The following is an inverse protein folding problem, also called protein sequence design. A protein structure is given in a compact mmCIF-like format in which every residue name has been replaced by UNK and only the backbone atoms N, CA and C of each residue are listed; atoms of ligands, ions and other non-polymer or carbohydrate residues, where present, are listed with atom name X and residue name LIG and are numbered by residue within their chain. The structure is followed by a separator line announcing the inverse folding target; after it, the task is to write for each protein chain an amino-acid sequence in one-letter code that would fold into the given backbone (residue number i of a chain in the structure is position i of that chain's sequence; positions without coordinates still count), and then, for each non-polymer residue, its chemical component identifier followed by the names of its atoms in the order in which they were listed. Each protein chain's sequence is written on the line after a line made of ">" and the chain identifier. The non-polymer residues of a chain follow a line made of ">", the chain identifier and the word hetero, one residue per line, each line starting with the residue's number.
data_IF_342146287011
#
_entry.id   IF_342146287011
#
_cell.length_a   1.000
_cell.length_b   1.000
_cell.length_c   1.000
_cell.angle_alpha   90.00
_cell.angle_beta   90.00
_cell.angle_gamma   90.00
#
_symmetry.space_group_name_H-M   'P 1'
#
loop_
_entity.id
_entity.type
_entity.pdbx_description
1 polymer ?
#
# COMPACT_ATOMS: atom_id res chain seq x y z
N UNK A 1 16.46 -3.10 25.60
CA UNK A 1 15.86 -3.10 24.40
C UNK A 1 15.20 -2.89 23.12
N UNK A 2 15.97 -2.43 22.21
CA UNK A 2 16.39 -1.64 21.22
C UNK A 2 15.16 -1.22 20.14
N UNK A 3 14.64 0.02 20.13
CA UNK A 3 13.24 0.71 19.61
C UNK A 3 13.88 0.52 18.06
N UNK A 4 13.16 -0.09 17.05
CA UNK A 4 13.68 0.32 15.45
C UNK A 4 13.41 1.93 15.35
N UNK A 5 15.11 2.14 14.88
CA UNK A 5 14.82 3.79 14.47
C UNK A 5 14.02 3.99 13.25
N UNK A 6 13.45 4.68 13.38
CA UNK A 6 12.21 5.56 11.91
C UNK A 6 13.42 5.78 11.08
N UNK A 7 14.82 5.72 11.03
CA UNK A 7 16.22 5.84 9.59
C UNK A 7 15.82 4.47 9.22
N UNK A 8 14.79 4.36 8.21
CA UNK A 8 15.15 3.23 7.25
C UNK A 8 13.38 2.92 6.66
N UNK A 9 12.50 3.93 7.16
CA UNK A 9 10.89 3.28 6.60
C UNK A 9 10.86 4.39 5.58
N UNK A 10 11.19 3.61 3.95
CA UNK A 10 11.15 4.80 3.10
C UNK A 10 9.98 4.33 1.91
N UNK A 11 9.88 3.01 2.11
CA UNK A 11 8.79 2.66 0.87
C UNK A 11 7.65 1.39 2.00
N UNK A 12 6.29 1.39 1.18
CA UNK A 12 5.61 0.61 2.20
C UNK A 12 6.07 -1.03 2.55
N UNK A 13 6.97 -1.05 1.40
CA UNK A 13 7.42 -2.83 1.56
C UNK A 13 8.31 -2.62 2.55
N UNK A 14 8.90 -2.15 3.27
CA UNK A 14 9.83 -1.67 4.78
C UNK A 14 8.49 -1.81 5.29
N UNK A 15 7.34 -1.80 5.79
CA UNK A 15 6.54 -2.22 6.31
C UNK A 15 6.01 -3.82 6.71
N UNK A 16 6.34 -4.73 5.39
CA UNK A 16 6.00 -5.87 5.39
C UNK A 16 7.24 -6.59 5.39
N UNK A 17 6.74 -7.86 6.95
CA UNK A 17 7.70 -8.97 6.85
C UNK A 17 8.06 -9.71 5.29
N UNK A 18 9.14 -9.73 5.30
CA UNK A 18 9.79 -10.93 3.96
C UNK A 18 9.28 -12.26 3.77
N UNK A 19 9.30 -13.17 5.24
CA UNK A 19 9.12 -14.27 5.16
C UNK A 19 7.59 -14.75 5.57
N UNK A 20 7.01 -13.73 6.33
CA UNK A 20 5.71 -13.99 6.30
C UNK A 20 5.24 -13.58 5.15
N UNK A 21 4.95 -12.75 4.35
CA UNK A 21 4.66 -11.79 3.85
C UNK A 21 3.36 -11.38 4.24
N UNK A 22 3.35 -10.74 5.39
CA UNK A 22 2.15 -9.98 6.07
C UNK A 22 3.34 -8.59 6.61
N UNK A 23 1.98 -7.66 7.22
CA UNK A 23 2.13 -6.60 7.75
C UNK A 23 2.88 -6.15 9.28
N UNK A 24 3.82 -6.20 9.26
CA UNK A 24 5.22 -5.91 10.60
C UNK A 24 4.23 -5.32 11.30
N UNK A 25 2.93 -6.11 11.80
CA UNK A 25 2.14 -5.54 13.21
C UNK A 25 3.03 -4.68 14.20
N UNK A 26 4.36 -5.09 14.52
CA UNK A 26 5.31 -4.49 15.77
C UNK A 26 5.52 -3.30 15.01
N UNK A 27 5.89 -3.01 14.23
CA UNK A 27 6.67 -1.85 13.25
C UNK A 27 5.76 -1.11 13.02
N UNK A 28 4.79 -0.91 12.56
CA UNK A 28 3.64 -0.29 12.43
C UNK A 28 2.84 0.28 13.66
N UNK A 29 2.96 -0.37 14.38
CA UNK A 29 2.39 -0.02 15.99
C UNK A 29 2.93 1.57 16.58
N UNK A 30 4.61 0.66 16.14
CA UNK A 30 5.78 1.48 16.63
C UNK A 30 5.96 3.02 16.32
N UNK A 31 5.68 2.91 14.94
CA UNK A 31 5.87 4.26 14.06
C UNK A 31 4.89 4.79 13.70
N UNK A 32 3.29 4.82 13.80
CA UNK A 32 1.86 4.83 13.20
C UNK A 32 1.11 5.34 14.37
N UNK A 33 0.34 6.32 14.46
CA UNK A 33 -0.39 6.19 15.54
C UNK A 33 -1.93 5.16 15.64
N UNK A 34 -2.71 5.40 16.59
CA UNK A 34 -3.70 3.99 16.27
C UNK A 34 -4.44 4.10 15.45
N UNK A 35 -4.87 5.71 14.84
CA UNK A 35 -5.58 5.63 13.83
C UNK A 35 -5.53 5.09 12.27
N UNK A 36 -3.69 5.20 12.02
CA UNK A 36 -2.95 4.93 10.67
C UNK A 36 -3.13 3.08 10.90
N UNK A 37 -2.72 2.67 12.29
CA UNK A 37 -2.62 1.42 11.91
C UNK A 37 -3.56 0.75 11.64
N UNK A 38 -4.44 1.44 12.46
CA UNK A 38 -6.08 0.85 11.44
C UNK A 38 -6.44 0.53 10.65
N UNK A 39 -5.70 1.86 9.57
CA UNK A 39 -5.99 2.19 8.43
C UNK A 39 -5.14 1.34 7.67
N UNK A 40 -3.96 0.84 7.80
CA UNK A 40 -2.78 0.36 7.56
C UNK A 40 -3.02 -1.26 7.50
N UNK A 41 -3.44 -1.76 8.50
CA UNK A 41 -3.93 -3.19 8.49
C UNK A 41 -4.69 -3.62 8.26
N UNK A 42 -6.12 -2.49 7.69
CA UNK A 42 -7.19 -2.90 7.37
C UNK A 42 -6.75 -3.22 5.48
N UNK A 43 -5.64 -2.78 4.51
CA UNK A 43 -5.29 -2.56 3.86
C UNK A 43 -4.82 -4.24 3.32
N UNK A 44 -5.41 -4.85 2.41
CA UNK A 44 -4.93 -6.35 1.89
C UNK A 44 -3.91 -6.16 1.38
N UNK A 45 -2.78 -7.01 1.51
CA UNK A 45 -1.32 -7.63 0.90
C UNK A 45 -1.62 -8.47 -0.42
N UNK A 46 -1.70 -7.96 -1.29
CA UNK A 46 -1.81 -8.92 -2.75
C UNK A 46 -0.86 -9.81 -2.41
N UNK A 47 -0.88 -11.36 -2.36
CA UNK A 47 -0.29 -12.14 -2.74
C UNK A 47 -0.66 -12.94 -4.10
N UNK A 48 -0.96 -12.76 -4.42
CA UNK A 48 -1.18 -12.75 -6.13
C UNK A 48 -0.53 -11.57 -6.75
N UNK A 49 0.40 -11.16 -7.48
CA UNK A 49 0.89 -10.68 -8.90
C UNK A 49 -0.11 -10.31 -9.82
N UNK A 50 -1.00 -9.86 -9.34
CA UNK A 50 -2.15 -9.51 -10.73
C UNK A 50 -0.84 -8.36 -11.52
N UNK A 51 -0.36 -8.24 -12.55
CA UNK A 51 0.51 -7.23 -13.11
C UNK A 51 -0.31 -6.05 -13.01
N UNK A 52 -0.23 -4.76 -13.05
CA UNK A 52 -0.75 -3.59 -13.29
C UNK A 52 -1.60 -3.58 -14.93
N UNK A 53 -2.66 -4.04 -14.85
CA UNK A 53 -3.47 -3.21 -16.38
C UNK A 53 -3.99 -2.25 -16.62
N UNK A 54 -3.86 -1.43 -17.76
CA UNK A 54 -4.48 -0.27 -18.12
C UNK A 54 -5.46 -0.91 -18.47
N UNK A 55 -6.74 -1.14 -17.73
CA UNK A 55 -8.29 -0.85 -18.18
C UNK A 55 -9.35 0.04 -18.59
N UNK A 56 -9.33 0.43 -19.99
CA UNK A 56 -9.77 1.55 -19.90
C UNK A 56 -11.41 1.27 -20.35
N UNK A 57 -12.33 1.43 -19.69
CA UNK A 57 -14.23 0.77 -19.46
C UNK A 57 -13.89 1.27 -20.82
N UNK A 58 -14.30 0.26 -22.11
CA UNK A 58 -15.15 0.80 -23.26
C UNK A 58 -16.00 1.77 -22.81
N UNK A 59 -16.89 2.59 -22.85
CA UNK A 59 -18.25 3.46 -23.16
C UNK A 59 -18.60 3.25 -24.78
N UNK A 60 -19.57 2.86 -25.00
CA UNK A 60 -20.56 2.68 -26.26
C UNK A 60 -20.61 4.43 -26.70
N UNK A 61 -20.45 5.40 -25.28
CA UNK A 61 -20.51 6.62 -25.69
C UNK A 61 -19.42 7.16 -26.53
N UNK A 62 -19.30 7.59 -27.39
CA UNK A 62 -18.18 8.14 -28.36
C UNK A 62 -17.54 9.47 -27.96
N UNK A 63 -17.95 9.82 -26.74
CA UNK A 63 -18.49 11.01 -26.08
C UNK A 63 -16.43 11.42 -24.92
N UNK A 64 -15.54 11.73 -25.54
CA UNK A 64 -14.13 11.86 -24.66
C UNK A 64 -14.04 13.23 -24.82
N UNK A 65 -14.11 13.56 -23.38
CA UNK A 65 -13.48 14.93 -22.98
C UNK A 65 -12.21 14.72 -22.84
N UNK A 66 -11.25 15.37 -23.65
CA UNK A 66 -9.83 15.44 -23.31
C UNK A 66 -9.47 16.76 -22.66
N UNK A 67 -8.95 16.84 -21.69
CA UNK A 67 -8.63 18.16 -20.52
C UNK A 67 -7.07 18.29 -21.85
N UNK A 68 -7.31 19.68 -22.49
CA UNK A 68 -6.26 20.55 -22.77
C UNK A 68 -5.34 20.65 -21.83
N UNK A 69 -3.57 20.90 -22.10
CA UNK A 69 -2.87 21.20 -21.25
C UNK A 69 -2.79 22.91 -20.69
#
# INVERSE_FOLDING_TARGET
>A
MKSPKKEGIIMVKDLIDDRSEKWNYRLIKEVFCQKEVSSILATPISHGGCPDQLIWHYEKSNTFTVKSA
#
